data_IF_336852947290
#
_entry.id   IF_336852947290
#
_cell.length_a   1.000
_cell.length_b   1.000
_cell.length_c   1.000
_cell.angle_alpha   90.00
_cell.angle_beta   90.00
_cell.angle_gamma   90.00
#
_symmetry.space_group_name_H-M   'P 1'
#
loop_
_entity.id
_entity.type
_entity.pdbx_description
1 polymer ?
#
# COMPACT_ATOMS: atom_id res chain seq x y z
N UNK A 1 3.80 -21.98 14.10
CA UNK A 1 4.14 -20.41 12.87
C UNK A 1 4.12 -21.21 11.51
N UNK A 2 5.74 -22.36 11.39
CA UNK A 2 5.99 -22.76 10.08
C UNK A 2 5.00 -23.29 9.63
N UNK A 3 4.12 -24.18 10.43
CA UNK A 3 2.65 -24.58 10.03
C UNK A 3 1.82 -23.91 9.20
N UNK A 4 1.55 -22.90 10.11
CA UNK A 4 0.44 -21.90 9.61
C UNK A 4 0.88 -20.97 8.58
N UNK A 5 2.05 -20.59 7.69
CA UNK A 5 2.71 -20.08 6.77
C UNK A 5 2.49 -21.09 5.97
N UNK A 6 2.78 -22.47 6.11
CA UNK A 6 2.75 -23.41 4.86
C UNK A 6 1.29 -23.69 4.70
N UNK A 7 0.26 -23.94 5.54
CA UNK A 7 -1.17 -24.14 5.06
C UNK A 7 -1.86 -22.41 4.23
N UNK A 8 -0.83 -21.24 5.14
CA UNK A 8 -1.58 -19.92 4.58
C UNK A 8 -1.12 -20.07 2.74
N UNK A 9 0.19 -20.29 2.74
CA UNK A 9 0.84 -20.64 1.33
C UNK A 9 0.25 -21.50 0.31
N UNK A 10 0.03 -22.67 0.51
CA UNK A 10 -0.69 -24.19 0.05
C UNK A 10 -2.18 -23.91 -0.14
N UNK A 11 -2.94 -23.48 0.55
CA UNK A 11 -4.26 -23.94 0.58
C UNK A 11 -5.11 -22.42 0.41
N UNK A 12 -4.78 -21.69 1.01
CA UNK A 12 -4.83 -20.17 0.74
C UNK A 12 -4.24 -19.27 -0.45
N UNK A 13 -2.95 -19.76 -1.03
CA UNK A 13 -2.43 -19.21 -2.18
C UNK A 13 -2.36 -17.64 -2.50
N UNK A 14 -1.84 -17.60 -1.24
CA UNK A 14 -1.52 -16.03 -0.17
C UNK A 14 -0.46 -15.55 -1.65
N UNK A 15 -0.39 -14.62 -1.83
CA UNK A 15 0.49 -13.53 -2.83
C UNK A 15 2.08 -13.82 -1.96
N UNK A 16 3.43 -13.52 -2.72
CA UNK A 16 4.62 -13.56 -2.15
C UNK A 16 4.52 -12.20 -1.45
N UNK A 17 3.76 -11.12 -1.39
CA UNK A 17 4.27 -10.20 -0.63
C UNK A 17 3.04 -9.94 0.80
N UNK A 18 2.16 -10.81 0.67
CA UNK A 18 0.84 -10.90 1.56
C UNK A 18 1.53 -11.95 2.86
N UNK A 19 2.55 -12.61 2.61
CA UNK A 19 3.10 -14.01 3.68
C UNK A 19 3.86 -13.25 4.88
N UNK A 20 4.97 -12.11 3.97
CA UNK A 20 5.84 -11.22 4.88
C UNK A 20 4.74 -10.56 5.90
N UNK A 21 4.10 -9.82 5.40
CA UNK A 21 3.35 -9.63 6.04
C UNK A 21 2.38 -9.59 7.31
N UNK A 22 1.35 -11.12 6.91
CA UNK A 22 1.32 -12.04 8.59
C UNK A 22 2.28 -12.43 9.51
N UNK A 23 3.51 -13.03 8.87
CA UNK A 23 4.68 -13.13 9.37
C UNK A 23 5.31 -11.61 10.91
N UNK A 24 5.06 -10.39 10.36
CA UNK A 24 5.39 -8.94 10.89
C UNK A 24 4.12 -8.96 11.82
N UNK A 25 3.02 -9.13 11.59
CA UNK A 25 1.98 -9.31 12.40
C UNK A 25 1.78 -9.89 13.37
N UNK A 26 1.87 -11.49 13.39
CA UNK A 26 2.29 -12.66 14.23
C UNK A 26 3.68 -11.93 15.40
N UNK A 27 4.66 -11.55 14.93
CA UNK A 27 5.52 -11.26 15.48
C UNK A 27 5.17 -9.70 16.42
N UNK A 28 4.36 -8.97 16.13
CA UNK A 28 3.70 -7.60 16.69
C UNK A 28 2.83 -8.00 18.08
N UNK A 29 2.14 -8.88 17.30
CA UNK A 29 1.30 -9.65 18.78
C UNK A 29 1.81 -10.65 19.83
N UNK A 30 2.71 -10.88 19.67
CA UNK A 30 3.73 -11.82 20.52
C UNK A 30 4.62 -10.81 21.51
N UNK A 31 5.25 -10.19 20.68
CA UNK A 31 6.24 -9.08 21.10
C UNK A 31 6.02 -8.15 21.78
N UNK A 32 4.43 -7.54 21.21
CA UNK A 32 4.06 -5.82 21.68
C UNK A 32 2.93 -6.23 22.33
N UNK A 33 2.03 -7.01 22.58
CA UNK A 33 0.77 -7.07 22.45
C UNK A 33 0.68 -8.56 24.44
N UNK A 34 1.32 -9.54 23.09
CA UNK A 34 1.18 -10.44 24.27
C UNK A 34 3.17 -10.52 25.13
N UNK A 35 3.85 -9.76 25.18
CA UNK A 35 5.19 -9.68 26.18
C UNK A 35 5.89 -10.67 25.65
N UNK A 36 5.80 -11.72 25.04
CA UNK A 36 5.80 -13.28 24.71
C UNK A 36 7.75 -12.62 23.74
N UNK A 37 8.98 -12.87 23.53
CA UNK A 37 9.63 -12.96 22.54
C UNK A 37 9.37 -14.45 21.96
N UNK A 38 9.09 -14.42 20.43
CA UNK A 38 9.08 -15.59 19.45
C UNK A 38 10.55 -15.89 19.12
N UNK A 39 10.73 -17.05 19.21
CA UNK A 39 12.12 -18.02 18.58
C UNK A 39 12.20 -16.97 17.32
N UNK A 40 13.73 -16.89 16.63
CA UNK A 40 13.63 -16.27 15.36
C UNK A 40 12.98 -17.27 13.95
N UNK A 41 12.07 -16.72 13.39
CA UNK A 41 11.56 -17.68 12.78
C UNK A 41 12.64 -17.17 11.27
N UNK A 42 13.52 -18.55 10.95
CA UNK A 42 13.88 -18.08 9.33
C UNK A 42 13.14 -18.54 8.74
N UNK A 43 12.47 -17.58 7.89
CA UNK A 43 11.83 -17.79 7.02
C UNK A 43 12.35 -17.19 5.60
N UNK A 44 13.04 -18.22 4.44
CA UNK A 44 13.11 -16.92 3.53
C UNK A 44 12.80 -16.26 2.66
N UNK A 45 12.23 -15.05 2.90
CA UNK A 45 11.97 -14.04 2.06
C UNK A 45 11.87 -14.40 0.53
N UNK A 46 11.58 -14.73 -0.43
CA UNK A 46 12.36 -14.34 -1.67
C UNK A 46 11.95 -12.74 -1.81
N UNK A 47 12.79 -12.25 -2.84
CA UNK A 47 12.98 -10.68 -3.17
C UNK A 47 11.76 -10.92 -4.08
N UNK A 48 10.97 -9.73 -3.52
CA UNK A 48 9.81 -9.10 -4.47
C UNK A 48 10.77 -8.79 -6.10
N UNK A 49 10.08 -9.50 -7.12
CA UNK A 49 10.70 -8.49 -8.50
C UNK A 49 9.81 -7.37 -8.68
N UNK A 50 11.07 -5.92 -8.58
CA UNK A 50 10.39 -4.84 -9.07
C UNK A 50 10.34 -4.83 -10.06
N UNK A 51 8.29 -4.58 -10.29
CA UNK A 51 8.54 -4.16 -11.65
C UNK A 51 8.26 -2.92 -11.76
N UNK A 52 9.24 -2.35 -12.94
CA UNK A 52 9.41 -1.33 -13.31
C UNK A 52 7.67 -0.82 -13.64
N UNK A 53 7.05 0.36 -13.28
CA UNK A 53 6.06 1.11 -13.65
C UNK A 53 5.57 1.26 -14.96
N UNK A 54 4.76 1.16 -15.92
CA UNK A 54 4.37 1.62 -17.08
C UNK A 54 4.33 3.04 -16.91
N UNK A 55 5.29 3.65 -17.68
CA UNK A 55 5.46 5.46 -17.73
C UNK A 55 4.08 6.01 -18.52
N UNK A 56 2.60 6.96 -18.06
CA UNK A 56 2.10 7.54 -18.34
C UNK A 56 2.96 8.39 -19.17
N UNK A 57 2.43 8.83 -20.51
CA UNK A 57 2.86 10.29 -21.22
C UNK A 57 1.99 11.56 -20.76
N UNK A 58 2.42 12.44 -20.63
CA UNK A 58 1.33 13.69 -20.43
C UNK A 58 0.20 13.69 -21.18
N UNK A 59 -0.30 13.22 -22.40
CA UNK A 59 -1.44 13.21 -23.00
C UNK A 59 -2.10 12.13 -22.54
N UNK A 60 -1.37 11.31 -22.07
CA UNK A 60 -2.72 10.16 -21.42
C UNK A 60 -3.58 10.45 -19.99
N UNK A 61 -2.10 11.05 -19.36
CA UNK A 61 -2.57 11.86 -17.81
C UNK A 61 -4.00 12.84 -18.38
N UNK A 62 -3.80 13.47 -19.20
CA UNK A 62 -4.41 14.43 -19.56
C UNK A 62 -5.91 13.96 -19.74
N UNK A 63 -5.82 13.17 -20.84
CA UNK A 63 -7.45 11.80 -21.33
C UNK A 63 -7.72 11.40 -19.81
N UNK A 64 -7.21 10.79 -19.16
CA UNK A 64 -7.80 10.58 -17.69
C UNK A 64 -8.32 11.41 -17.21
N UNK A 65 -7.57 12.37 -16.88
CA UNK A 65 -8.29 13.86 -16.01
C UNK A 65 -9.54 14.35 -16.62
N UNK A 66 -9.88 14.42 -18.01
CA UNK A 66 -10.96 14.66 -18.88
C UNK A 66 -11.52 13.75 -18.83
N UNK A 67 -11.95 12.24 -18.55
CA UNK A 67 -12.53 11.15 -18.83
C UNK A 67 -13.43 11.48 -17.69
N UNK A 68 -12.59 11.90 -16.27
CA UNK A 68 -13.49 11.80 -14.63
C UNK A 68 -14.62 12.42 -14.98
N UNK A 69 -15.26 11.96 -14.83
CA UNK A 69 -17.38 12.60 -14.39
C UNK A 69 -17.04 12.99 -13.62
N UNK A 70 -16.71 13.17 -12.12
CA UNK A 70 -16.71 13.66 -10.85
C UNK A 70 -15.92 14.65 -10.60
N UNK A 71 -16.34 16.12 -10.47
CA UNK A 71 -15.09 17.07 -10.01
C UNK A 71 -14.50 16.74 -8.82
N UNK A 72 -14.95 16.09 -7.64
CA UNK A 72 -14.01 15.56 -7.20
C UNK A 72 -12.69 14.77 -7.04
N UNK A 73 -13.33 13.58 -8.35
CA UNK A 73 -11.93 12.49 -8.50
C UNK A 73 -11.28 13.59 -9.75
N UNK A 74 -11.40 14.08 -10.36
CA UNK A 74 -10.45 15.22 -11.45
C UNK A 74 -9.76 15.82 -10.53
N UNK A 75 -10.41 16.73 -9.92
CA UNK A 75 -9.08 17.79 -9.14
C UNK A 75 -8.04 16.54 -8.07
N UNK A 76 -8.46 15.26 -7.54
CA UNK A 76 -8.15 14.91 -7.17
C UNK A 76 -6.85 14.29 -7.86
N UNK A 77 -6.71 13.99 -9.00
CA UNK A 77 -5.85 13.12 -10.11
C UNK A 77 -5.11 14.33 -10.60
N UNK A 78 -5.71 15.33 -10.83
CA UNK A 78 -5.06 16.76 -10.80
C UNK A 78 -4.24 17.32 -9.88
N UNK A 79 -4.28 17.44 -8.60
CA UNK A 79 -3.36 17.76 -7.53
C UNK A 79 -2.46 16.43 -7.53
N UNK A 80 -2.65 15.24 -7.78
CA UNK A 80 -1.69 14.61 -7.42
C UNK A 80 -0.78 14.59 -8.50
N UNK A 81 -1.29 14.82 -9.45
CA UNK A 81 0.22 14.94 -10.67
C UNK A 81 0.87 15.93 -11.05
N UNK A 82 0.09 17.04 -10.75
CA UNK A 82 1.05 18.91 -10.19
C UNK A 82 1.84 18.84 -9.32
N UNK A 83 1.51 18.27 -8.03
CA UNK A 83 2.02 18.52 -6.58
C UNK A 83 3.24 17.10 -6.41
N UNK A 84 2.43 15.51 -6.76
CA UNK A 84 3.12 14.67 -6.27
C UNK A 84 2.52 14.20 -5.39
N UNK A 85 1.73 15.00 -5.26
CA UNK A 85 0.93 14.40 -3.47
C UNK A 85 0.25 12.72 -3.27
N UNK A 86 0.39 12.39 -2.65
CA UNK A 86 -0.22 10.50 -2.22
C UNK A 86 -1.48 10.75 -2.25
N UNK A 87 -2.14 10.14 -2.53
CA UNK A 87 -3.82 9.63 -2.29
C UNK A 87 -4.12 9.74 -0.87
N UNK A 88 -3.28 9.53 0.05
CA UNK A 88 -3.59 9.87 1.56
C UNK A 88 -3.76 11.28 2.07
N UNK A 89 -2.82 12.00 1.67
CA UNK A 89 -2.58 13.65 1.66
C UNK A 89 -3.62 14.29 1.07
N UNK A 90 -3.95 13.93 -0.05
CA UNK A 90 -5.32 14.51 -0.90
C UNK A 90 -6.77 14.31 -0.13
N UNK A 91 -6.98 13.04 0.41
CA UNK A 91 -8.25 13.15 1.35
C UNK A 91 -7.90 13.83 2.76
N UNK A 92 -6.50 14.32 2.88
CA UNK A 92 -6.98 14.74 4.18
C UNK A 92 -6.22 16.32 4.21
N UNK A 93 -6.17 16.83 3.06
CA UNK A 93 -6.54 18.21 2.58
C UNK A 93 -7.42 19.20 3.29
N UNK A 94 -7.14 19.54 3.97
CA UNK A 94 -8.16 20.89 4.68
C UNK A 94 -7.93 22.57 4.14
N UNK A 95 -9.05 22.82 3.59
CA UNK A 95 -8.84 24.58 3.36
C UNK A 95 -9.16 25.05 4.64
N UNK A 96 -7.92 26.10 4.49
CA UNK A 96 -7.66 27.59 5.55
C UNK A 96 -8.51 28.29 4.96
N UNK A 97 -9.92 28.68 5.67
CA UNK A 97 -10.20 29.85 5.47
C UNK A 97 -9.56 30.57 6.56
N UNK A 98 -8.79 31.77 6.32
CA UNK A 98 -8.13 32.61 6.82
C UNK A 98 -9.37 34.19 6.60
N UNK A 99 -9.74 34.26 8.07
CA UNK A 99 -10.43 35.41 7.99
C UNK A 99 -10.13 35.80 9.56
N UNK A 100 -8.79 35.33 10.21
CA UNK A 100 -7.83 36.31 11.10
C UNK A 100 -6.72 36.21 10.26
#
# INVERSE_FOLDING_TARGET
MQEYLLHVIRDRHWSRASCPQAVFAVRFLFSKVLGKPLSPLHVPYPKQEQKIPDLLYPDEVHAIIRQCTHLKQQSAIALSYATGMRIGEICRLRIKVGWE
#
